data_IF_277002135816
#
_entry.id   IF_277002135816
#
_cell.length_a   1.000
_cell.length_b   1.000
_cell.length_c   1.000
_cell.angle_alpha   90.00
_cell.angle_beta   90.00
_cell.angle_gamma   90.00
#
_symmetry.space_group_name_H-M   'P 1'
#
loop_
_entity.id
_entity.type
_entity.pdbx_description
1 polymer ?
#
# COMPACT_ATOMS: atom_id res chain seq x y z
N UNK A 1 -17.40 -16.61 11.07
CA UNK A 1 -18.47 -17.02 10.22
C UNK A 1 -18.41 -18.17 10.23
N UNK A 2 -18.28 -18.85 9.34
CA UNK A 2 -18.90 -20.42 8.57
C UNK A 2 -18.75 -21.19 9.81
N UNK A 3 -17.37 -21.58 10.56
CA UNK A 3 -17.14 -22.32 11.78
C UNK A 3 -18.15 -22.13 12.94
N UNK A 4 -18.54 -20.95 13.10
CA UNK A 4 -19.79 -20.48 14.45
C UNK A 4 -20.77 -21.27 13.56
N UNK A 5 -21.46 -21.09 12.56
CA UNK A 5 -22.88 -21.82 11.89
C UNK A 5 -22.73 -23.54 12.06
N UNK A 6 -21.37 -23.82 11.78
CA UNK A 6 -20.90 -25.39 11.64
C UNK A 6 -21.22 -25.67 13.30
N UNK A 7 -21.17 -25.39 14.22
CA UNK A 7 -21.35 -25.32 15.97
C UNK A 7 -22.43 -25.44 15.76
N UNK A 8 -23.13 -24.69 15.55
CA UNK A 8 -24.86 -24.33 15.66
C UNK A 8 -25.61 -25.48 15.28
N UNK A 9 -25.35 -25.74 14.25
CA UNK A 9 -26.15 -26.56 13.10
C UNK A 9 -26.02 -28.35 14.32
N UNK A 10 -24.61 -28.56 14.36
CA UNK A 10 -24.30 -29.79 15.24
C UNK A 10 -25.47 -29.27 16.74
N UNK A 11 -25.34 -28.41 17.24
CA UNK A 11 -26.19 -28.44 18.46
C UNK A 11 -27.83 -27.84 18.41
N UNK A 12 -28.57 -28.71 17.00
CA UNK A 12 -29.91 -27.97 16.71
C UNK A 12 -30.82 -28.34 17.71
N UNK A 13 -30.59 -29.24 17.96
CA UNK A 13 -31.75 -29.83 19.60
C UNK A 13 -31.49 -29.43 20.79
N UNK A 14 -30.49 -28.78 21.23
CA UNK A 14 -30.20 -28.01 22.50
C UNK A 14 -31.12 -26.79 22.76
N UNK A 15 -30.61 -26.45 23.79
CA UNK A 15 -31.70 -24.68 24.47
C UNK A 15 -31.29 -23.76 23.32
N UNK A 16 -32.65 -22.77 22.93
CA UNK A 16 -32.59 -21.45 22.12
C UNK A 16 -31.31 -20.37 22.43
N UNK A 17 -31.07 -20.77 24.02
CA UNK A 17 -29.98 -19.49 24.32
C UNK A 17 -28.80 -20.25 24.44
N UNK A 18 -28.65 -21.34 23.86
CA UNK A 18 -27.12 -22.08 23.57
C UNK A 18 -26.68 -21.47 22.40
N UNK A 19 -27.78 -21.64 21.23
CA UNK A 19 -27.36 -21.62 19.89
C UNK A 19 -28.07 -20.26 19.48
N UNK A 20 -28.43 -19.30 20.33
CA UNK A 20 -27.65 -17.38 20.05
C UNK A 20 -26.70 -17.35 20.80
N UNK A 21 -26.04 -17.92 21.40
CA UNK A 21 -24.46 -17.51 22.06
C UNK A 21 -23.67 -17.79 20.64
N UNK A 22 -23.77 -19.41 20.00
CA UNK A 22 -23.07 -19.41 18.81
C UNK A 22 -23.40 -18.64 17.41
N UNK A 23 -24.26 -17.90 17.89
CA UNK A 23 -24.63 -17.13 16.68
C UNK A 23 -24.10 -16.26 16.62
N UNK A 24 -24.35 -15.44 18.27
CA UNK A 24 -23.79 -14.26 18.23
C UNK A 24 -22.14 -13.93 18.12
N UNK A 25 -21.44 -14.97 18.54
CA UNK A 25 -20.06 -15.29 18.64
C UNK A 25 -19.70 -15.59 17.10
N UNK A 26 -20.58 -16.54 16.40
CA UNK A 26 -19.96 -16.25 14.46
C UNK A 26 -20.29 -14.49 14.40
N UNK A 27 -21.18 -13.88 14.45
CA UNK A 27 -21.25 -12.34 14.15
C UNK A 27 -20.36 -11.65 14.44
N UNK A 28 -20.00 -11.96 15.54
CA UNK A 28 -18.86 -10.93 16.21
C UNK A 28 -17.44 -11.52 15.72
N UNK A 29 -16.69 -12.94 15.57
CA UNK A 29 -16.22 -13.19 14.58
C UNK A 29 -15.84 -12.45 13.32
N UNK A 30 -16.91 -12.06 12.37
CA UNK A 30 -17.15 -11.40 11.09
C UNK A 30 -17.52 -9.96 11.54
N UNK A 31 -17.38 -9.33 12.24
CA UNK A 31 -17.09 -7.93 12.36
C UNK A 31 -15.91 -8.17 12.54
N UNK A 32 -15.09 -8.32 13.46
CA UNK A 32 -13.55 -8.25 14.19
C UNK A 32 -12.54 -8.85 12.62
N UNK A 33 -13.28 -9.51 11.72
CA UNK A 33 -12.36 -9.76 10.76
C UNK A 33 -12.28 -8.84 9.53
N UNK A 34 -13.57 -8.24 9.42
CA UNK A 34 -13.89 -7.41 8.28
C UNK A 34 -12.89 -5.36 8.86
N UNK A 35 -13.36 -5.31 10.41
CA UNK A 35 -12.51 -4.34 11.29
C UNK A 35 -11.16 -4.21 10.75
N UNK A 36 -10.25 -5.44 10.87
CA UNK A 36 -8.95 -5.76 11.09
C UNK A 36 -8.66 -5.64 9.66
N UNK A 37 -9.37 -6.34 8.50
CA UNK A 37 -9.05 -5.88 7.41
C UNK A 37 -9.08 -4.56 6.86
N UNK A 38 -9.63 -3.62 7.00
CA UNK A 38 -10.00 -2.48 6.27
C UNK A 38 -9.31 -1.24 7.54
N UNK A 39 -9.33 -1.61 9.10
CA UNK A 39 -8.91 -0.54 9.57
C UNK A 39 -7.19 -0.74 9.97
N UNK A 40 -6.85 -2.31 9.94
CA UNK A 40 -5.50 -2.56 9.90
C UNK A 40 -5.08 -3.04 8.57
N UNK A 41 -5.22 -3.85 7.89
CA UNK A 41 -4.24 -4.36 7.05
C UNK A 41 -4.50 -3.62 5.59
N UNK A 42 -5.38 -2.71 5.03
CA UNK A 42 -5.74 -2.12 4.34
C UNK A 42 -4.76 -0.41 4.29
N UNK A 43 -4.79 0.22 5.68
CA UNK A 43 -3.90 1.26 6.19
C UNK A 43 -1.92 0.77 5.55
N UNK A 44 -1.64 -0.74 6.04
CA UNK A 44 -0.23 -1.02 6.23
C UNK A 44 -0.26 -1.07 5.02
N UNK A 45 -1.06 -1.73 3.89
CA UNK A 45 -0.36 -2.19 2.37
C UNK A 45 -0.39 -0.43 1.81
N UNK A 46 -1.22 0.33 2.10
CA UNK A 46 -0.60 1.68 1.90
C UNK A 46 0.43 2.14 2.21
N UNK A 47 0.82 1.77 3.12
CA UNK A 47 2.05 2.53 3.67
C UNK A 47 3.13 2.20 3.06
N UNK A 48 3.38 0.43 3.05
CA UNK A 48 4.30 0.03 2.60
C UNK A 48 4.19 0.11 1.10
N UNK A 49 3.46 0.31 -0.02
CA UNK A 49 3.15 0.88 -1.32
C UNK A 49 3.46 2.39 -1.71
N UNK A 50 3.49 3.04 -0.21
CA UNK A 50 4.02 4.33 -0.22
C UNK A 50 5.17 4.67 -0.50
N UNK A 51 5.72 3.84 0.40
CA UNK A 51 7.34 3.35 0.66
C UNK A 51 8.23 3.69 -0.05
N UNK A 52 7.42 1.84 -0.61
CA UNK A 52 8.05 1.14 -1.78
C UNK A 52 8.21 2.48 -3.20
N UNK A 53 6.94 3.14 -3.37
CA UNK A 53 6.96 3.94 -4.19
C UNK A 53 7.90 5.29 -3.91
N UNK A 54 8.06 5.48 -3.14
CA UNK A 54 8.85 6.92 -3.30
C UNK A 54 10.49 6.25 -3.56
N UNK A 55 11.03 5.19 -2.76
CA UNK A 55 12.46 4.26 -3.44
C UNK A 55 12.73 3.94 -4.77
N UNK A 56 11.21 4.06 -5.46
CA UNK A 56 11.53 3.09 -6.76
C UNK A 56 11.44 4.90 -7.41
N UNK A 57 11.22 5.85 -6.98
CA UNK A 57 10.98 7.16 -7.68
C UNK A 57 12.66 7.47 -7.78
N UNK A 58 13.56 7.12 -6.74
CA UNK A 58 14.67 7.50 -6.88
C UNK A 58 15.72 6.42 -8.03
N UNK A 59 15.04 5.24 -8.54
CA UNK A 59 15.71 4.86 -9.83
C UNK A 59 15.20 5.40 -10.75
N UNK A 60 13.81 5.40 -10.71
CA UNK A 60 13.65 6.15 -11.79
C UNK A 60 14.16 7.56 -12.73
N UNK A 61 14.16 8.06 -12.00
CA UNK A 61 15.30 9.14 -11.84
C UNK A 61 16.84 9.43 -12.84
N UNK A 62 17.47 7.53 -11.67
CA UNK A 62 19.03 7.39 -12.56
C UNK A 62 18.35 7.05 -13.50
N UNK A 63 17.11 5.58 -14.35
CA UNK A 63 17.08 5.10 -14.88
C UNK A 63 16.90 6.43 -16.40
N UNK A 64 15.92 7.56 -15.88
CA UNK A 64 16.40 8.38 -17.37
C UNK A 64 16.99 9.34 -17.27
N UNK A 65 17.62 9.73 -16.65
CA UNK A 65 18.87 10.40 -16.81
C UNK A 65 20.46 10.14 -17.40
N UNK A 66 20.24 8.62 -17.06
CA UNK A 66 21.17 7.68 -18.20
C UNK A 66 20.83 7.11 -19.47
N UNK A 67 19.71 7.23 -19.90
CA UNK A 67 18.75 6.94 -21.04
C UNK A 67 18.86 8.38 -21.80
N UNK A 68 18.78 9.69 -21.18
CA UNK A 68 18.55 10.69 -21.68
C UNK A 68 20.71 10.78 -22.49
N UNK A 69 21.45 10.35 -21.72
CA UNK A 69 22.69 10.49 -21.76
C UNK A 69 23.39 10.11 -22.74
N UNK A 70 22.75 8.41 -22.78
CA UNK A 70 22.99 7.39 -24.12
C UNK A 70 22.30 8.04 -25.33
N UNK A 71 21.47 8.89 -25.70
CA UNK A 71 20.84 9.60 -26.26
C UNK A 71 21.36 10.75 -27.22
N UNK A 72 22.47 11.20 -26.76
CA UNK A 72 23.92 12.06 -26.74
C UNK A 72 22.71 13.12 -26.88
N UNK A 73 21.71 13.36 -25.56
CA UNK A 73 21.40 14.77 -25.63
C UNK A 73 22.38 15.74 -24.73
N UNK A 74 22.59 17.09 -24.35
CA UNK A 74 23.37 17.76 -23.70
C UNK A 74 22.79 17.46 -21.88
N UNK A 75 24.40 17.31 -21.61
CA UNK A 75 24.34 17.32 -19.97
C UNK A 75 23.28 17.64 -19.08
N UNK A 76 22.91 19.39 -19.30
CA UNK A 76 22.07 19.75 -18.97
C UNK A 76 20.84 19.27 -19.39
N UNK A 77 20.24 18.33 -20.14
CA UNK A 77 18.94 18.42 -20.74
C UNK A 77 18.34 16.87 -20.36
N UNK A 78 19.92 16.09 -19.88
CA UNK A 78 19.92 14.70 -19.58
C UNK A 78 18.95 14.91 -17.70
N UNK A 79 19.72 15.74 -16.92
CA UNK A 79 19.69 16.00 -15.58
C UNK A 79 18.47 16.10 -15.79
N UNK A 80 17.94 17.32 -16.29
CA UNK A 80 16.50 17.59 -16.01
C UNK A 80 15.56 16.63 -16.45
N UNK A 81 15.91 15.91 -17.62
CA UNK A 81 15.12 14.44 -17.78
C UNK A 81 14.92 13.61 -16.40
N UNK A 82 15.70 13.35 -15.81
CA UNK A 82 15.50 12.98 -14.43
C UNK A 82 15.07 13.70 -13.23
N UNK A 83 15.12 14.75 -13.54
CA UNK A 83 14.25 15.71 -12.13
C UNK A 83 12.83 15.87 -12.24
N UNK A 84 12.53 15.83 -13.82
CA UNK A 84 11.42 15.04 -13.93
C UNK A 84 10.26 14.36 -12.94
N UNK A 85 11.12 13.58 -12.82
CA UNK A 85 10.72 12.47 -11.87
C UNK A 85 10.76 12.19 -10.42
N UNK A 86 11.75 12.97 -10.29
CA UNK A 86 11.79 14.11 -8.43
C UNK A 86 10.56 14.25 -7.82
N UNK A 87 10.19 13.65 -7.06
CA UNK A 87 9.02 13.95 -5.89
C UNK A 87 9.56 14.76 -5.47
N UNK A 88 8.39 16.46 -5.34
CA UNK A 88 8.87 18.11 -5.11
C UNK A 88 9.05 18.19 -4.13
N UNK A 89 9.01 17.51 -2.67
CA UNK A 89 9.39 17.95 -1.76
C UNK A 89 11.07 18.38 -1.56
N UNK A 90 11.93 16.93 -2.59
CA UNK A 90 13.31 16.83 -2.27
C UNK A 90 13.73 17.54 -4.02
N UNK A 91 12.80 18.15 -4.53
CA UNK A 91 13.05 18.37 -5.89
C UNK A 91 14.24 19.85 -6.19
N UNK A 92 15.57 19.29 -6.17
CA UNK A 92 16.57 20.72 -6.33
C UNK A 92 15.97 21.68 -7.39
N UNK A 93 16.25 23.19 -7.13
CA UNK A 93 16.20 24.03 -7.87
C UNK A 93 16.42 24.16 -9.51
N UNK A 94 16.40 24.57 -10.60
CA UNK A 94 17.24 24.58 -11.71
C UNK A 94 18.10 25.21 -11.29
N UNK A 95 18.48 26.14 -10.68
CA UNK A 95 19.69 27.37 -10.83
C UNK A 95 20.60 26.71 -9.31
N UNK A 96 20.01 25.75 -8.80
CA UNK A 96 20.88 24.51 -8.30
C UNK A 96 21.91 23.36 -8.67
N UNK A 97 21.58 23.49 -9.87
CA UNK A 97 22.26 22.21 -10.32
C UNK A 97 22.77 22.92 -11.73
N UNK A 98 23.03 23.93 -12.19
CA UNK A 98 23.41 24.22 -13.21
C UNK A 98 24.98 24.90 -12.28
N UNK A 99 24.45 25.44 -10.75
CA UNK A 99 26.18 25.65 -10.06
C UNK A 99 26.79 24.44 -10.12
N UNK A 100 26.21 23.36 -10.66
CA UNK A 100 27.27 22.04 -9.99
C UNK A 100 28.17 21.50 -11.24
#
# INVERSE_FOLDING_TARGET
>A
AVGGIIITMQAIDGSIALIGYHVAAALVGTFIGIFGCYCGLDPLSNAMAQRVKRNMTAFECVRATLVAYVAKKPTLLAIDAGRKHIQLDIKPTFNQMEKW
#
